data_IF_886594407096
#
_entry.id   IF_886594407096
#
_cell.length_a   1.000
_cell.length_b   1.000
_cell.length_c   1.000
_cell.angle_alpha   90.00
_cell.angle_beta   90.00
_cell.angle_gamma   90.00
#
_symmetry.space_group_name_H-M   'P 1'
#
loop_
_entity.id
_entity.type
_entity.pdbx_description
1 polymer ?
#
# COMPACT_ATOMS: atom_id res chain seq x y z
N UNK A 1 -11.37 14.48 -27.36
CA UNK A 1 -12.15 14.65 -26.23
C UNK A 1 -11.33 15.29 -24.89
N UNK A 2 -10.01 14.56 -25.17
CA UNK A 2 -9.21 14.54 -23.78
C UNK A 2 -8.99 16.57 -23.57
N UNK A 3 -8.47 17.20 -24.78
CA UNK A 3 -8.23 18.22 -24.55
C UNK A 3 -9.46 19.10 -24.32
N UNK A 4 -10.60 19.27 -24.85
CA UNK A 4 -11.75 20.23 -24.17
C UNK A 4 -11.78 19.96 -22.46
N UNK A 5 -11.39 18.83 -21.78
CA UNK A 5 -11.45 18.74 -19.81
C UNK A 5 -10.54 19.78 -19.54
N UNK A 6 -9.42 19.84 -20.41
CA UNK A 6 -8.37 20.28 -19.70
C UNK A 6 -8.68 21.56 -19.71
N UNK A 7 -8.87 22.10 -20.95
CA UNK A 7 -9.60 23.30 -21.49
C UNK A 7 -9.80 23.85 -20.33
N UNK A 8 -11.35 23.52 -20.02
CA UNK A 8 -12.30 23.85 -18.56
C UNK A 8 -12.06 24.02 -17.53
N UNK A 9 -10.54 22.77 -17.05
CA UNK A 9 -9.67 22.84 -15.56
C UNK A 9 -9.17 24.57 -16.10
N UNK A 10 -8.29 25.03 -17.00
CA UNK A 10 -7.83 26.08 -17.11
C UNK A 10 -8.34 27.17 -16.90
N UNK A 11 -9.92 27.21 -17.42
CA UNK A 11 -10.74 28.44 -17.35
C UNK A 11 -11.48 28.32 -15.37
N UNK A 12 -11.30 27.40 -14.91
CA UNK A 12 -11.66 26.98 -13.98
C UNK A 12 -10.74 27.99 -12.67
N UNK A 13 -9.28 27.83 -13.33
CA UNK A 13 -7.99 28.48 -12.42
C UNK A 13 -7.44 29.87 -12.92
N UNK A 14 -8.10 29.96 -13.71
CA UNK A 14 -7.60 31.52 -14.06
C UNK A 14 -8.93 32.52 -13.67
N UNK A 15 -9.94 31.94 -12.47
CA UNK A 15 -11.14 32.98 -12.30
C UNK A 15 -10.19 33.35 -10.87
N UNK A 16 -9.90 34.65 -10.67
CA UNK A 16 -9.33 35.11 -9.55
C UNK A 16 -10.55 35.51 -8.29
N UNK A 17 -10.58 34.95 -7.54
CA UNK A 17 -11.54 34.26 -6.40
C UNK A 17 -11.99 35.89 -5.88
N UNK A 18 -13.05 36.56 -5.95
CA UNK A 18 -13.25 38.03 -5.40
C UNK A 18 -12.94 37.64 -3.40
N UNK A 19 -12.11 38.89 -3.09
CA UNK A 19 -11.51 38.77 -1.66
C UNK A 19 -12.36 38.39 -0.63
N UNK A 20 -13.94 37.86 -0.83
CA UNK A 20 -14.55 37.81 0.39
C UNK A 20 -14.34 36.18 0.49
N UNK A 21 -13.93 35.51 -0.34
CA UNK A 21 -14.22 34.04 -0.62
C UNK A 21 -12.85 33.31 0.30
N UNK A 22 -12.14 34.64 0.99
CA UNK A 22 -11.13 33.84 1.74
C UNK A 22 -11.71 33.58 3.39
N UNK A 23 -13.27 34.18 3.43
CA UNK A 23 -13.11 33.70 5.23
C UNK A 23 -13.84 32.56 4.74
N UNK A 24 -12.48 31.89 5.62
CA UNK A 24 -12.78 30.30 5.58
C UNK A 24 -13.85 29.64 6.50
N UNK A 25 -14.79 29.30 5.42
CA UNK A 25 -16.50 29.19 5.87
C UNK A 25 -16.27 28.16 6.98
N UNK A 26 -17.22 27.64 7.82
CA UNK A 26 -17.09 26.73 9.07
C UNK A 26 -16.91 25.79 9.00
N UNK A 27 -17.17 25.04 7.72
CA UNK A 27 -16.62 23.70 6.93
C UNK A 27 -14.78 23.52 7.21
N UNK A 28 -14.08 24.75 7.15
CA UNK A 28 -12.53 24.74 7.32
C UNK A 28 -12.22 24.90 8.54
N UNK A 29 -12.81 25.61 10.05
CA UNK A 29 -12.54 25.59 10.99
C UNK A 29 -13.02 23.89 11.29
N UNK A 30 -13.76 23.00 11.06
CA UNK A 30 -14.29 21.59 11.00
C UNK A 30 -13.32 20.47 10.89
N UNK A 31 -12.32 21.22 9.57
CA UNK A 31 -11.15 20.71 9.06
C UNK A 31 -9.82 20.34 9.90
N UNK A 32 -9.79 21.81 10.15
CA UNK A 32 -8.74 21.90 10.80
C UNK A 32 -8.99 21.47 12.30
N UNK A 33 -9.81 21.74 12.83
CA UNK A 33 -10.10 20.97 14.00
C UNK A 33 -9.57 19.35 14.01
N UNK A 34 -10.41 18.65 13.41
CA UNK A 34 -10.16 17.27 12.78
C UNK A 34 -8.93 17.15 12.86
N UNK A 35 -7.66 17.50 12.29
CA UNK A 35 -6.40 17.48 11.84
C UNK A 35 -5.42 17.87 13.09
N UNK A 36 -5.91 18.89 13.79
CA UNK A 36 -5.31 18.81 15.38
C UNK A 36 -5.97 17.62 16.13
N UNK A 37 -6.84 17.13 16.29
CA UNK A 37 -7.38 16.14 16.90
C UNK A 37 -6.81 14.72 16.57
N UNK A 38 -6.44 14.32 15.25
CA UNK A 38 -5.36 13.49 14.09
C UNK A 38 -4.23 13.42 15.19
N UNK A 39 -3.56 14.91 14.99
CA UNK A 39 -1.93 14.79 15.26
C UNK A 39 -2.10 14.72 17.01
N UNK A 40 -3.24 15.12 18.10
CA UNK A 40 -3.80 14.77 19.23
C UNK A 40 -3.49 13.09 19.74
N UNK A 41 -4.49 12.66 19.01
CA UNK A 41 -3.95 11.10 18.74
C UNK A 41 -3.23 10.62 18.93
N UNK A 42 -2.63 10.79 17.50
CA UNK A 42 -1.37 10.24 16.94
C UNK A 42 -0.31 11.15 18.22
N UNK A 43 0.03 12.16 18.85
CA UNK A 43 1.32 12.17 19.83
C UNK A 43 1.11 11.38 21.01
N UNK A 44 -0.04 11.24 21.68
CA UNK A 44 -0.80 10.34 22.68
C UNK A 44 -0.59 8.94 22.67
N UNK A 45 -0.76 8.52 21.74
CA UNK A 45 -0.63 7.47 21.44
C UNK A 45 0.95 6.77 21.15
N UNK A 46 1.48 7.67 20.75
CA UNK A 46 3.63 7.45 20.89
C UNK A 46 4.25 7.97 22.17
N UNK A 47 3.54 8.95 22.38
CA UNK A 47 3.86 9.18 24.09
C UNK A 47 3.53 8.13 25.19
N UNK A 48 2.64 7.68 25.05
CA UNK A 48 2.06 6.54 25.56
C UNK A 48 2.85 5.72 25.33
N UNK A 49 3.52 5.22 24.55
CA UNK A 49 4.10 3.88 24.28
C UNK A 49 5.80 3.91 24.62
N UNK A 50 6.25 5.03 24.68
CA UNK A 50 7.62 5.63 25.09
C UNK A 50 7.51 5.39 26.76
N UNK A 51 6.28 6.21 27.32
CA UNK A 51 6.37 6.06 28.68
C UNK A 51 6.13 4.64 29.36
N UNK A 52 5.70 3.83 28.36
CA UNK A 52 5.16 2.54 29.18
C UNK A 52 6.55 1.58 28.96
N UNK A 53 7.54 2.01 27.97
CA UNK A 53 8.96 1.63 27.60
C UNK A 53 9.51 1.59 29.08
N UNK A 54 9.71 3.06 28.82
CA UNK A 54 10.55 3.91 30.03
C UNK A 54 9.73 3.25 31.54
N UNK A 55 8.80 3.15 31.56
CA UNK A 55 8.36 2.42 33.01
C UNK A 55 8.73 0.78 33.29
N UNK A 56 9.16 0.07 32.13
CA UNK A 56 9.24 -1.23 32.13
C UNK A 56 10.72 -0.86 32.23
N UNK A 57 11.66 -0.21 31.57
CA UNK A 57 13.10 -0.16 31.89
C UNK A 57 13.25 0.18 33.45
N UNK A 58 12.33 1.30 34.23
CA UNK A 58 12.92 1.60 35.18
C UNK A 58 12.66 0.50 36.79
N UNK A 59 11.33 -0.13 36.23
CA UNK A 59 10.85 -1.38 37.12
C UNK A 59 12.16 -2.69 36.58
N UNK A 60 13.11 -1.97 36.03
CA UNK A 60 14.31 -3.30 35.59
C UNK A 60 13.39 -4.67 34.77
N UNK A 61 12.45 -4.24 34.34
CA UNK A 61 11.76 -5.80 33.18
C UNK A 61 12.36 -6.23 32.25
N UNK A 62 13.14 -4.83 31.21
CA UNK A 62 14.31 -5.24 29.93
C UNK A 62 15.53 -5.40 30.39
N UNK A 63 15.50 -7.15 31.34
CA UNK A 63 17.15 -7.38 31.19
C UNK A 63 17.34 -7.91 29.58
N UNK A 64 18.40 -7.73 29.26
CA UNK A 64 19.01 -7.60 28.30
C UNK A 64 18.74 -9.60 27.60
N UNK A 65 18.81 -10.19 28.78
CA UNK A 65 19.60 -11.74 28.96
C UNK A 65 17.81 -12.21 28.23
N UNK A 66 16.67 -11.48 28.67
CA UNK A 66 15.31 -12.13 28.35
C UNK A 66 14.95 -11.82 27.24
N UNK A 67 15.65 -11.97 26.16
CA UNK A 67 15.35 -12.36 24.79
C UNK A 67 14.27 -13.35 25.07
N UNK A 68 13.17 -13.24 24.94
CA UNK A 68 12.10 -14.48 24.66
C UNK A 68 12.01 -14.48 23.26
N UNK A 69 12.31 -15.71 22.63
CA UNK A 69 12.70 -16.21 21.27
C UNK A 69 11.68 -15.99 20.76
N UNK A 70 11.82 -15.55 19.19
CA UNK A 70 10.76 -15.31 18.38
C UNK A 70 10.19 -16.73 18.21
N UNK A 71 9.04 -16.70 18.92
CA UNK A 71 8.32 -18.01 18.83
C UNK A 71 7.61 -17.86 17.71
N UNK A 72 7.65 -18.67 16.55
CA UNK A 72 6.76 -18.74 15.45
C UNK A 72 7.34 -18.29 13.75
N UNK A 73 8.24 -18.05 13.35
CA UNK A 73 8.34 -18.01 11.58
C UNK A 73 8.27 -19.77 11.96
N UNK A 74 7.14 -20.17 11.37
CA UNK A 74 7.28 -21.97 10.73
C UNK A 74 7.85 -21.84 9.66
N UNK A 75 9.24 -22.19 10.29
CA UNK A 75 10.34 -22.48 9.24
C UNK A 75 9.70 -23.67 7.40
N UNK A 76 8.52 -24.74 8.24
CA UNK A 76 7.64 -25.26 7.09
C UNK A 76 7.52 -24.47 6.27
N UNK A 77 6.72 -23.07 6.02
CA UNK A 77 6.37 -22.29 5.07
C UNK A 77 7.12 -21.66 4.66
N UNK A 78 8.47 -21.67 5.22
CA UNK A 78 9.43 -21.07 3.78
C UNK A 78 9.90 -21.91 3.14
N UNK A 79 9.93 -23.06 3.65
CA UNK A 79 10.43 -24.83 2.72
C UNK A 79 9.38 -24.86 1.65
N UNK A 80 8.33 -24.95 1.78
CA UNK A 80 7.31 -24.57 0.82
C UNK A 80 7.44 -23.25 0.22
N UNK A 81 7.62 -22.55 0.57
CA UNK A 81 7.64 -21.48 -0.98
C UNK A 81 8.94 -21.18 -1.42
N UNK A 82 9.74 -21.85 -0.86
CA UNK A 82 11.20 -22.45 -2.17
C UNK A 82 11.12 -23.26 -3.34
N UNK A 83 10.27 -24.52 -2.64
CA UNK A 83 9.83 -25.65 -3.20
C UNK A 83 9.00 -25.02 -4.60
N UNK A 84 8.05 -24.27 -4.45
CA UNK A 84 7.37 -23.77 -5.39
C UNK A 84 7.97 -22.82 -6.34
N UNK A 85 8.78 -22.11 -5.95
CA UNK A 85 9.73 -21.19 -6.67
C UNK A 85 10.88 -22.24 -7.96
N UNK A 86 11.21 -23.38 -6.93
CA UNK A 86 12.16 -23.91 -7.80
C UNK A 86 11.25 -25.03 -8.65
N UNK A 87 9.93 -25.34 -8.31
CA UNK A 87 8.81 -26.46 -9.40
C UNK A 87 8.68 -25.16 -10.20
N UNK A 88 8.36 -23.68 -10.43
CA UNK A 88 7.73 -22.77 -11.38
C UNK A 88 9.68 -22.29 -12.37
N UNK A 89 10.64 -22.79 -11.63
CA UNK A 89 11.70 -22.29 -12.42
C UNK A 89 11.95 -23.61 -13.53
N UNK A 90 11.34 -24.78 -12.96
CA UNK A 90 11.64 -25.98 -13.92
C UNK A 90 10.90 -26.49 -14.94
N UNK A 91 9.62 -25.99 -14.58
CA UNK A 91 8.85 -25.98 -15.58
C UNK A 91 9.15 -24.77 -16.51
N UNK A 92 9.31 -23.52 -16.55
CA UNK A 92 9.98 -22.39 -17.34
C UNK A 92 11.37 -23.17 -18.33
N UNK A 93 11.88 -23.80 -17.19
CA UNK A 93 13.19 -25.03 -18.52
C UNK A 93 12.75 -25.67 -18.99
N UNK A 94 11.88 -26.08 -18.82
CA UNK A 94 11.39 -27.43 -19.98
C UNK A 94 10.62 -27.12 -20.89
N UNK A 95 9.91 -25.98 -20.97
CA UNK A 95 9.06 -25.04 -21.88
C UNK A 95 9.90 -24.06 -23.04
N UNK A 96 11.29 -24.57 -23.10
CA UNK A 96 12.05 -23.06 -23.86
C UNK A 96 12.56 -23.95 -24.93
N UNK A 97 12.53 -24.84 -25.45
CA UNK A 97 12.76 -25.39 -27.02
C UNK A 97 11.41 -26.00 -28.12
N UNK A 98 11.18 -25.42 -28.26
CA UNK A 98 9.63 -25.63 -29.70
C UNK A 98 9.33 -24.29 -30.42
N UNK A 99 10.30 -23.28 -31.10
CA UNK A 99 9.96 -22.92 -32.42
C UNK A 99 9.02 -23.81 -33.14
N UNK A 100 8.07 -23.26 -33.69
CA UNK A 100 7.10 -23.74 -34.79
C UNK A 100 5.66 -22.70 -34.61
N UNK A 101 6.01 -21.69 -36.19
CA UNK A 101 4.78 -21.32 -36.68
C UNK A 101 4.91 -22.60 -38.05
N UNK A 102 3.82 -22.61 -38.54
CA UNK A 102 3.66 -22.28 -39.32
C UNK A 102 1.39 -22.54 -39.28
N UNK A 103 0.59 -21.91 -39.65
CA UNK A 103 -0.02 -21.40 -40.73
C UNK A 103 -1.25 -21.26 -40.96
N UNK A 104 -2.62 -20.47 -41.82
CA UNK A 104 -4.00 -20.15 -41.81
C UNK A 104 -4.46 -21.61 -42.37
N UNK A 105 -5.53 -22.04 -42.10
CA UNK A 105 -6.22 -23.20 -42.89
C UNK A 105 -7.39 -24.10 -42.54
N UNK A 106 -8.22 -23.39 -42.73
CA UNK A 106 -9.64 -24.18 -43.70
C UNK A 106 -10.25 -25.44 -41.86
N UNK A 107 -11.41 -24.43 -41.64
CA UNK A 107 -12.27 -25.49 -41.01
C UNK A 107 -13.65 -24.34 -40.84
N UNK A 108 -13.92 -23.78 -42.11
CA UNK A 108 -15.27 -23.10 -42.23
C UNK A 108 -16.22 -25.08 -41.92
N UNK A 109 -16.90 -24.39 -40.87
CA UNK A 109 -18.23 -25.72 -41.13
C UNK A 109 -19.21 -25.33 -39.79
N UNK A 110 -19.64 -24.74 -39.81
CA UNK A 110 -21.17 -24.62 -38.84
C UNK A 110 -22.16 -24.79 -38.83
N UNK A 111 -22.10 -26.28 -38.78
CA UNK A 111 -23.44 -27.08 -38.64
C UNK A 111 -23.84 -27.29 -37.28
N UNK A 112 -24.67 -26.21 -37.09
CA UNK A 112 -25.77 -26.81 -35.76
C UNK A 112 -26.13 -25.15 -35.70
#
# INVERSE_FOLDING_TARGET
MAATLTQLAQVAVMAVPEDEDVVAGWTAFLIFGLLIAAVVILGFSLTKRLKNVDRAEEAGLYDPTDKKPRQGVPLRGLAAARQAREQAAAEESGEGSGGTTPRPGTDADPGR
#
